data_IF_676351345467
#
_entry.id   IF_676351345467
#
_cell.length_a   1.000
_cell.length_b   1.000
_cell.length_c   1.000
_cell.angle_alpha   90.00
_cell.angle_beta   90.00
_cell.angle_gamma   90.00
#
_symmetry.space_group_name_H-M   'P 1'
#
loop_
_entity.id
_entity.type
_entity.pdbx_description
1 polymer ?
#
# COMPACT_ATOMS: atom_id res chain seq x y z
N UNK A 1 -20.26 -2.03 18.27
CA UNK A 1 -18.44 -2.28 17.67
C UNK A 1 -18.37 -1.52 16.41
N UNK A 2 -17.86 -0.34 16.17
CA UNK A 2 -17.76 0.19 14.63
C UNK A 2 -16.52 -0.59 14.18
N UNK A 3 -17.07 -1.43 12.95
CA UNK A 3 -15.79 -2.03 12.61
C UNK A 3 -14.76 -1.06 11.91
N UNK A 4 -13.42 -1.73 11.93
CA UNK A 4 -12.15 -0.37 11.09
C UNK A 4 -12.07 -0.98 9.93
N UNK A 5 -12.57 0.53 9.01
CA UNK A 5 -12.45 1.06 7.88
C UNK A 5 -11.05 0.38 6.82
N UNK A 6 -11.10 -0.32 6.36
CA UNK A 6 -10.52 -0.72 5.54
C UNK A 6 -9.33 0.00 4.62
N UNK A 7 -9.81 1.02 4.28
CA UNK A 7 -9.50 2.44 3.31
C UNK A 7 -8.24 2.69 4.81
N UNK A 8 -9.10 3.31 5.82
CA UNK A 8 -8.06 3.82 7.18
C UNK A 8 -6.71 2.92 7.09
N UNK A 9 -7.53 1.16 7.08
CA UNK A 9 -6.11 0.63 7.79
C UNK A 9 -4.96 0.48 6.62
N UNK A 10 -5.16 0.88 5.12
CA UNK A 10 -4.92 0.81 3.95
C UNK A 10 -3.52 2.61 4.14
N UNK A 11 -4.64 2.96 4.51
CA UNK A 11 -3.47 5.02 4.35
C UNK A 11 -2.36 4.06 6.18
N UNK A 12 -2.84 3.43 6.71
CA UNK A 12 -2.10 3.26 8.24
C UNK A 12 -0.93 2.21 7.53
N UNK A 13 -1.00 1.73 6.51
CA UNK A 13 -0.01 0.69 5.84
C UNK A 13 0.92 1.90 5.11
N UNK A 14 0.03 2.72 4.50
CA UNK A 14 1.15 4.01 3.21
C UNK A 14 2.01 4.42 4.31
N UNK A 15 1.12 5.19 5.25
CA UNK A 15 2.27 5.42 5.91
C UNK A 15 3.45 5.14 6.95
N UNK A 16 3.63 3.65 7.47
CA UNK A 16 3.99 2.98 7.75
C UNK A 16 5.69 2.89 6.76
N UNK A 17 4.64 1.99 5.38
CA UNK A 17 5.58 1.87 4.12
C UNK A 17 6.38 2.94 3.87
N UNK A 18 6.11 4.68 4.03
CA UNK A 18 7.00 5.31 3.83
C UNK A 18 7.59 5.95 5.01
N UNK A 19 7.06 5.89 5.90
CA UNK A 19 8.57 5.85 7.30
C UNK A 19 9.42 5.03 7.39
N UNK A 20 9.23 3.64 7.22
CA UNK A 20 10.28 2.69 7.20
C UNK A 20 10.95 2.67 5.80
N UNK A 21 10.60 3.13 4.91
CA UNK A 21 11.33 3.07 3.72
C UNK A 21 12.18 4.58 4.18
N UNK A 22 11.75 5.91 4.31
CA UNK A 22 12.81 6.91 4.75
C UNK A 22 13.60 6.26 5.71
N UNK A 23 13.45 5.66 6.44
CA UNK A 23 14.76 5.23 7.77
C UNK A 23 15.29 4.72 6.96
N UNK A 24 15.00 3.56 6.16
CA UNK A 24 16.05 2.01 5.86
C UNK A 24 16.70 2.51 4.50
N UNK A 25 16.47 3.23 3.66
CA UNK A 25 17.23 3.67 2.36
C UNK A 25 17.67 5.53 3.07
N UNK A 26 17.61 5.76 4.51
CA UNK A 26 18.00 7.70 4.23
C UNK A 26 18.91 7.66 3.80
N UNK A 27 20.38 7.24 3.66
CA UNK A 27 21.68 7.47 2.84
C UNK A 27 21.51 7.68 1.11
N UNK A 28 20.69 6.42 0.87
CA UNK A 28 20.38 6.92 -0.80
C UNK A 28 19.51 7.78 -1.12
N UNK A 29 18.92 8.13 -0.33
CA UNK A 29 17.67 9.23 -0.05
C UNK A 29 18.82 10.72 0.33
N UNK A 30 19.74 10.64 1.05
CA UNK A 30 20.87 11.75 0.80
C UNK A 30 21.27 11.96 -0.08
N UNK A 31 21.92 10.90 -0.60
CA UNK A 31 22.43 10.97 -2.51
C UNK A 31 21.95 11.35 -2.82
N UNK A 32 20.31 10.93 -3.57
CA UNK A 32 19.38 11.38 -4.60
C UNK A 32 19.24 13.15 -4.17
N UNK A 33 18.88 13.59 -3.06
CA UNK A 33 18.82 15.00 -2.64
C UNK A 33 20.04 15.44 -2.75
N UNK A 34 21.18 15.40 -3.05
CA UNK A 34 22.71 15.87 -2.99
C UNK A 34 22.79 15.96 -4.97
N UNK A 35 23.00 15.12 -5.44
CA UNK A 35 22.64 14.97 -6.70
C UNK A 35 21.63 15.22 -7.69
N UNK A 36 20.59 16.23 -7.19
CA UNK A 36 19.58 16.64 -7.79
C UNK A 36 18.57 15.67 -8.11
N UNK A 37 17.54 16.12 -8.26
CA UNK A 37 15.89 15.26 -8.69
C UNK A 37 15.91 14.90 -9.74
N UNK A 38 15.93 15.34 -10.70
CA UNK A 38 15.96 15.23 -12.30
C UNK A 38 17.10 13.93 -12.49
N UNK A 39 16.57 13.12 -13.83
CA UNK A 39 17.46 12.23 -13.72
C UNK A 39 18.59 11.36 -12.94
N UNK A 40 17.87 11.39 -11.43
CA UNK A 40 19.38 10.86 -10.96
C UNK A 40 18.84 9.53 -9.63
N UNK A 41 17.79 9.48 -9.89
CA UNK A 41 17.24 7.29 -10.16
C UNK A 41 18.11 6.79 -11.38
N UNK A 42 19.09 5.41 -10.66
CA UNK A 42 19.20 5.22 -11.68
C UNK A 42 17.88 3.61 -11.93
N UNK A 43 18.21 2.77 -12.72
CA UNK A 43 17.40 1.60 -13.24
C UNK A 43 17.46 1.20 -12.37
N UNK A 44 18.77 0.42 -11.20
CA UNK A 44 18.83 -0.57 -10.48
C UNK A 44 19.87 -0.16 -9.41
N UNK A 45 19.69 -0.76 -7.93
CA UNK A 45 20.79 -0.36 -6.89
C UNK A 45 19.87 0.51 -6.19
N UNK A 46 20.36 0.65 -5.20
CA UNK A 46 19.70 1.38 -3.88
C UNK A 46 18.85 2.38 -3.87
N UNK A 47 19.32 3.51 -4.32
CA UNK A 47 18.67 4.39 -5.32
C UNK A 47 17.66 4.03 -5.91
N UNK A 48 17.39 2.99 -6.56
CA UNK A 48 16.17 3.08 -7.50
C UNK A 48 15.06 1.81 -6.27
N UNK A 49 15.69 0.90 -5.54
CA UNK A 49 15.31 0.10 -4.40
C UNK A 49 14.61 1.60 -3.56
N UNK A 50 15.27 2.54 -3.44
CA UNK A 50 14.64 3.90 -2.15
C UNK A 50 13.43 4.54 -3.01
N UNK A 51 13.62 4.78 -4.27
CA UNK A 51 12.28 5.53 -4.70
C UNK A 51 11.41 4.55 -4.98
N UNK A 52 11.37 3.20 -5.57
CA UNK A 52 9.97 2.95 -5.79
C UNK A 52 9.53 2.39 -4.51
N UNK A 53 10.30 2.23 -3.14
CA UNK A 53 9.79 2.10 -2.19
C UNK A 53 9.27 3.03 -1.71
N UNK A 54 9.70 4.21 -1.35
CA UNK A 54 8.47 5.32 -1.17
C UNK A 54 7.47 5.63 -2.30
N UNK A 55 7.77 5.31 -3.86
CA UNK A 55 6.87 5.85 -4.82
C UNK A 55 4.93 4.93 -4.33
N UNK A 56 5.70 4.06 -4.00
CA UNK A 56 4.68 2.88 -3.45
C UNK A 56 3.60 3.61 -2.47
N UNK A 57 4.34 4.49 -1.30
CA UNK A 57 3.68 5.20 -0.11
C UNK A 57 2.24 5.99 -0.85
N UNK A 58 2.40 6.87 -1.56
CA UNK A 58 1.69 7.87 -2.20
C UNK A 58 0.33 7.12 -3.12
N UNK A 59 0.57 5.91 -3.76
CA UNK A 59 -0.15 5.24 -4.42
C UNK A 59 -0.96 4.28 -3.56
N UNK A 60 -0.22 4.10 -2.27
CA UNK A 60 -1.27 2.94 -1.60
C UNK A 60 -2.14 3.96 -0.33
N UNK A 61 -1.52 5.14 -0.13
CA UNK A 61 -2.34 6.34 0.48
C UNK A 61 -3.88 6.78 0.12
N UNK A 62 -3.37 7.01 -1.45
CA UNK A 62 -4.48 7.50 -2.40
C UNK A 62 -5.39 5.80 -2.79
N UNK A 63 -4.96 4.79 -2.60
CA UNK A 63 -5.72 3.60 -2.66
C UNK A 63 -6.71 3.45 -1.55
N UNK A 64 -5.93 3.82 -0.52
CA UNK A 64 -6.76 3.60 1.20
C UNK A 64 -7.80 4.60 1.13
N UNK A 65 -7.54 6.12 0.23
CA UNK A 65 -8.54 7.43 0.01
C UNK A 65 -9.58 6.64 -0.58
N UNK A 66 -9.63 6.60 -1.75
CA UNK A 66 -10.81 5.77 -2.83
C UNK A 66 -11.65 4.40 -2.08
N UNK A 67 -10.86 3.46 -1.08
CA UNK A 67 -11.48 2.61 -0.63
C UNK A 67 -12.34 3.35 0.41
N UNK A 68 -12.04 4.35 1.58
CA UNK A 68 -12.62 4.84 1.56
C UNK A 68 -14.03 5.54 1.52
N UNK A 69 -13.89 6.16 0.10
CA UNK A 69 -14.82 6.85 -0.11
C UNK A 69 -15.76 5.75 -0.86
N UNK A 70 -15.57 4.71 -1.07
CA UNK A 70 -16.66 3.30 -1.47
C UNK A 70 -16.81 2.91 -0.26
N UNK A 71 -16.63 2.57 0.78
CA UNK A 71 -16.73 2.28 2.18
C UNK A 71 -18.21 3.43 2.56
N UNK A 72 -18.08 4.24 2.69
CA UNK A 72 -18.90 5.75 2.73
C UNK A 72 -19.92 5.82 1.91
N UNK A 73 -19.44 5.08 0.65
CA UNK A 73 -20.86 5.21 -0.48
C UNK A 73 -21.81 3.74 -0.60
N UNK A 74 -20.92 2.83 0.41
CA UNK A 74 -21.66 1.20 0.31
C UNK A 74 -21.37 0.90 -1.57
N UNK A 75 -20.63 1.16 -1.93
CA UNK A 75 -20.26 0.65 -3.14
C UNK A 75 -19.67 -0.73 -2.89
N UNK A 76 -20.36 -2.19 -2.83
CA UNK A 76 -19.93 -3.08 -2.06
C UNK A 76 -18.96 -3.82 -3.44
N UNK A 77 -19.23 -3.13 -4.87
CA UNK A 77 -18.50 -4.12 -6.01
C UNK A 77 -17.19 -2.96 -5.86
N UNK A 78 -16.46 -1.95 -5.97
CA UNK A 78 -15.46 -1.19 -5.98
C UNK A 78 -14.68 -1.92 -4.67
N UNK A 79 -14.98 -2.17 -3.44
CA UNK A 79 -14.78 -2.90 -2.07
C UNK A 79 -14.42 -4.27 -2.32
N UNK A 80 -15.45 -4.88 -3.05
CA UNK A 80 -14.42 -6.69 -3.32
C UNK A 80 -13.37 -6.38 -4.53
N UNK A 81 -13.63 -5.69 -5.66
CA UNK A 81 -12.36 -5.40 -6.36
C UNK A 81 -11.21 -5.14 -5.71
N UNK A 82 -10.93 -3.88 -5.01
CA UNK A 82 -9.86 -3.81 -4.34
C UNK A 82 -9.76 -4.78 -3.69
N UNK A 83 -10.51 -5.25 -2.62
CA UNK A 83 -9.90 -6.81 -1.96
C UNK A 83 -9.39 -7.87 -2.61
N UNK A 84 -10.25 -8.04 -4.12
CA UNK A 84 -9.14 -8.97 -4.52
C UNK A 84 -8.03 -8.74 -5.35
N UNK A 85 -7.47 -7.69 -5.60
CA UNK A 85 -6.14 -6.95 -5.97
C UNK A 85 -4.98 -7.24 -4.31
N UNK A 86 -6.17 -6.62 -3.82
CA UNK A 86 -5.00 -6.64 -2.66
C UNK A 86 -4.75 -7.80 -1.86
N UNK A 87 -5.48 -8.87 -2.06
CA UNK A 87 -5.43 -10.86 -1.81
C UNK A 87 -4.55 -11.11 -2.96
N UNK A 88 -4.40 -10.36 -4.46
CA UNK A 88 -3.49 -11.35 -5.12
C UNK A 88 -2.07 -10.78 -5.28
N UNK A 89 -1.78 -9.52 -4.71
CA UNK A 89 -0.61 -8.99 -4.69
C UNK A 89 0.04 -9.13 -3.46
N UNK A 90 -0.82 -9.19 -2.23
CA UNK A 90 -0.48 -9.05 -0.96
C UNK A 90 0.34 -10.49 -0.88
N UNK A 91 -0.81 -12.00 -1.49
CA UNK A 91 -0.21 -12.97 -1.58
C UNK A 91 1.18 -13.73 -2.24
N UNK A 92 1.12 -12.71 -3.32
CA UNK A 92 2.49 -13.12 -4.71
C UNK A 92 3.63 -12.25 -3.50
N UNK A 93 3.48 -11.38 -2.95
CA UNK A 93 4.23 -10.42 -2.27
C UNK A 93 4.70 -11.22 -0.87
N UNK A 94 3.97 -11.55 -0.15
CA UNK A 94 4.29 -12.36 0.98
C UNK A 94 4.67 -13.72 0.63
N UNK A 95 4.67 -14.49 -0.56
CA UNK A 95 5.67 -15.69 -0.96
C UNK A 95 6.98 -15.28 -1.25
N UNK A 96 7.11 -13.99 -2.41
CA UNK A 96 8.24 -13.54 -2.67
C UNK A 96 9.28 -12.82 -1.67
N UNK A 97 8.66 -12.35 -0.19
CA UNK A 97 9.20 -11.47 0.74
C UNK A 97 8.22 -11.43 2.02
N UNK A 98 8.53 -12.88 2.72
CA UNK A 98 7.51 -13.22 3.65
C UNK A 98 7.62 -12.15 5.39
N UNK A 99 9.09 -11.71 5.40
CA UNK A 99 8.95 -10.81 6.29
C UNK A 99 8.58 -9.34 5.96
N UNK A 100 8.17 -9.39 4.58
CA UNK A 100 7.40 -7.51 4.20
C UNK A 100 6.25 -7.26 4.56
N UNK A 101 5.77 -5.94 4.11
CA UNK A 101 4.45 -5.66 4.41
C UNK A 101 3.21 -6.26 3.91
N UNK A 102 3.76 -7.04 2.75
CA UNK A 102 2.94 -7.86 2.23
C UNK A 102 1.57 -8.83 2.85
N UNK A 103 1.52 -9.27 3.84
CA UNK A 103 0.94 -10.21 4.80
C UNK A 103 -0.77 -9.13 5.01
N UNK A 104 -0.11 -7.92 5.48
CA UNK A 104 -1.01 -6.75 5.64
C UNK A 104 -1.52 -6.78 4.66
N UNK A 105 -1.38 -6.49 3.59
CA UNK A 105 -2.85 -6.40 2.23
C UNK A 105 -3.21 -7.75 2.36
N UNK A 106 -2.89 -8.81 2.27
CA UNK A 106 -4.08 -10.02 2.42
C UNK A 106 -4.64 -9.96 3.41
N UNK A 107 -4.51 -9.60 4.80
CA UNK A 107 -5.47 -9.26 6.07
C UNK A 107 -6.46 -8.30 5.44
N UNK A 108 -6.05 -7.08 4.93
CA UNK A 108 -7.17 -6.09 4.71
C UNK A 108 -7.48 -6.31 3.39
N UNK A 109 -7.38 -7.38 2.18
CA UNK A 109 -8.02 -7.67 1.02
C UNK A 109 -9.34 -8.62 1.65
N UNK A 110 -8.45 -9.21 2.52
CA UNK A 110 -9.76 -10.62 2.68
C UNK A 110 -10.55 -9.78 3.70
N UNK A 111 -10.13 -9.12 4.59
CA UNK A 111 -11.69 -8.36 5.15
C UNK A 111 -12.83 -7.92 4.14
N UNK A 112 -12.76 -7.02 3.35
CA UNK A 112 -13.13 -6.55 2.30
C UNK A 112 -13.71 -7.65 1.60
N UNK A 113 -13.32 -8.87 0.95
CA UNK A 113 -14.29 -10.06 0.50
C UNK A 113 -14.71 -11.15 1.36
N UNK A 114 -14.51 -10.71 2.86
CA UNK A 114 -15.74 -11.60 3.68
C UNK A 114 -16.96 -10.67 4.04
N UNK A 115 -17.34 -9.20 3.14
CA UNK A 115 -18.19 -8.46 3.69
C UNK A 115 -19.70 -9.19 2.60
N UNK A 116 -20.48 -9.73 3.53
CA UNK A 116 -22.06 -10.40 2.60
C UNK A 116 -22.26 -9.17 1.77
N UNK A 117 -22.73 -9.27 1.04
CA UNK A 117 -24.18 -8.77 0.32
C UNK A 117 -24.88 -8.16 1.05
N UNK A 118 -25.12 -6.95 1.35
CA UNK A 118 -26.76 -6.74 1.63
C UNK A 118 -27.69 -6.72 0.38
N UNK A 119 -28.43 -7.78 0.66
CA UNK A 119 -29.22 -7.78 -0.38
C UNK A 119 -30.54 -6.73 0.23
N UNK A 120 -30.72 -5.57 -1.20
CA UNK A 120 -31.21 -4.24 -1.23
C UNK A 120 -32.83 -5.00 -1.17
#
# INVERSE_FOLDING_TARGET
>A
MNRPSAGRLLQAVAVGHGAIGALVHREALAELARSGVVNSVPERGDRAAAFWFLAAAPALWMGGRLLRSAEEHGDVAAQRAAGAVLVGVGAVGAAAMPKGGFPALVGIGGMLLRRPARRG
#
